data_IF_436286324257
#
_entry.id   IF_436286324257
#
_cell.length_a   1.000
_cell.length_b   1.000
_cell.length_c   1.000
_cell.angle_alpha   90.00
_cell.angle_beta   90.00
_cell.angle_gamma   90.00
#
_symmetry.space_group_name_H-M   'P 1'
#
loop_
_entity.id
_entity.type
_entity.pdbx_description
1 polymer ?
#
# COMPACT_ATOMS: atom_id res chain seq x y z
N UNK A 1 18.52 3.83 -14.77
CA UNK A 1 19.41 4.78 -14.05
C UNK A 1 19.60 4.24 -12.54
N UNK A 2 20.79 4.62 -11.79
CA UNK A 2 20.98 3.96 -10.22
C UNK A 2 20.13 4.63 -9.70
N UNK A 3 18.94 4.19 -8.75
CA UNK A 3 18.44 4.39 -7.72
C UNK A 3 19.36 5.69 -6.40
N UNK A 4 18.72 6.59 -6.06
CA UNK A 4 19.66 7.15 -5.26
C UNK A 4 19.06 6.94 -4.09
N UNK A 5 19.76 6.23 -3.16
CA UNK A 5 19.32 5.56 -1.92
C UNK A 5 19.44 6.56 -0.20
N UNK A 6 20.13 7.45 -0.96
CA UNK A 6 20.20 8.10 0.38
C UNK A 6 19.71 9.66 0.67
N UNK A 7 18.06 8.69 1.19
CA UNK A 7 16.91 10.10 1.33
C UNK A 7 16.39 9.53 2.67
N UNK A 8 15.64 10.32 3.28
CA UNK A 8 14.47 9.93 4.29
C UNK A 8 13.23 10.45 3.62
N UNK A 9 12.33 9.77 3.77
CA UNK A 9 10.59 10.19 3.51
C UNK A 9 10.59 11.44 4.15
N UNK A 10 9.69 12.00 3.49
CA UNK A 10 9.33 13.29 4.00
C UNK A 10 7.74 12.80 4.41
N UNK A 11 7.34 13.39 6.06
CA UNK A 11 6.04 13.47 6.27
C UNK A 11 5.39 14.60 5.15
N UNK A 12 4.17 14.23 4.59
CA UNK A 12 3.26 14.71 3.98
C UNK A 12 1.69 15.59 5.11
N UNK A 13 1.59 14.65 5.68
CA UNK A 13 0.31 14.92 6.53
C UNK A 13 0.57 13.93 7.56
N UNK A 14 -0.24 14.64 9.14
CA UNK A 14 -0.57 13.51 9.96
C UNK A 14 -1.65 12.99 9.61
N UNK A 15 -1.96 11.73 9.69
CA UNK A 15 -3.40 11.30 8.97
C UNK A 15 -4.43 10.62 10.26
N UNK A 16 -4.01 11.59 11.54
CA UNK A 16 -4.68 11.38 12.81
C UNK A 16 -5.58 12.79 12.96
N UNK A 17 -6.88 12.54 13.03
CA UNK A 17 -8.04 12.97 13.40
C UNK A 17 -8.56 13.72 11.55
N UNK A 18 -7.86 13.40 10.41
CA UNK A 18 -8.43 13.56 9.19
C UNK A 18 -10.21 12.97 9.09
N UNK A 19 -10.83 13.55 8.44
CA UNK A 19 -12.06 13.00 8.07
C UNK A 19 -11.75 12.42 6.91
N UNK A 20 -12.80 11.53 6.03
CA UNK A 20 -11.96 10.63 5.03
C UNK A 20 -12.36 11.27 3.39
N UNK A 21 -13.11 12.37 3.76
CA UNK A 21 -12.81 13.98 2.00
C UNK A 21 -11.21 14.22 2.34
N UNK A 22 -10.91 14.46 3.60
CA UNK A 22 -9.67 15.15 3.82
C UNK A 22 -8.75 14.32 3.33
N UNK A 23 -8.45 12.93 3.84
CA UNK A 23 -7.55 12.36 3.79
C UNK A 23 -7.72 11.87 1.98
N UNK A 24 -8.68 11.63 1.40
CA UNK A 24 -8.32 11.20 0.08
C UNK A 24 -8.11 12.75 -0.70
N UNK A 25 -8.16 13.48 -0.18
CA UNK A 25 -7.87 15.03 -0.88
C UNK A 25 -6.32 14.80 -0.80
N UNK A 26 -5.81 14.37 0.45
CA UNK A 26 -4.27 14.39 0.18
C UNK A 26 -3.65 12.93 -0.33
N UNK A 27 -4.39 11.98 -0.95
CA UNK A 27 -4.47 10.89 -1.89
C UNK A 27 -4.05 10.66 -3.14
N UNK A 28 -5.03 12.53 -3.19
CA UNK A 28 -5.01 12.64 -4.84
C UNK A 28 -3.87 13.64 -4.90
N UNK A 29 -2.78 13.72 -4.36
CA UNK A 29 -1.68 14.41 -4.37
C UNK A 29 -0.54 14.31 -5.17
N UNK A 30 -0.70 12.42 -5.18
CA UNK A 30 0.41 11.45 -5.64
C UNK A 30 -0.44 10.17 -6.31
N UNK A 31 0.45 9.09 -6.81
CA UNK A 31 0.69 7.90 -6.36
C UNK A 31 0.38 6.87 -5.09
N UNK A 32 -0.42 6.54 -4.46
CA UNK A 32 -0.32 5.47 -3.31
C UNK A 32 0.15 4.49 -3.19
N UNK A 33 0.61 3.50 -2.62
CA UNK A 33 0.50 2.16 -2.47
C UNK A 33 0.04 1.06 -3.13
N UNK A 34 -1.80 1.21 -3.34
CA UNK A 34 -2.64 0.82 -3.41
C UNK A 34 -3.21 1.10 -5.55
N UNK A 35 -2.06 2.36 -5.66
CA UNK A 35 -2.56 2.53 -7.00
C UNK A 35 -1.49 2.53 -7.69
N UNK A 36 -0.29 1.67 -7.28
CA UNK A 36 0.78 1.24 -8.10
C UNK A 36 0.37 0.36 -9.07
N UNK A 37 -0.22 -1.27 -8.49
CA UNK A 37 -1.33 -2.26 -9.68
C UNK A 37 -1.90 -1.58 -10.93
N UNK A 38 -2.57 -0.52 -10.60
CA UNK A 38 -3.50 0.16 -11.52
C UNK A 38 -2.82 0.66 -12.51
N UNK A 39 -1.43 1.29 -12.42
CA UNK A 39 -0.11 2.04 -13.00
C UNK A 39 -0.07 1.24 -13.94
N UNK A 40 0.26 -0.04 -13.34
CA UNK A 40 0.95 -1.12 -14.20
C UNK A 40 -0.51 -2.37 -15.32
N UNK A 41 -1.59 -1.85 -14.84
CA UNK A 41 -2.47 -2.43 -15.51
C UNK A 41 -3.13 -4.06 -14.77
N UNK A 42 -2.23 -4.17 -13.31
CA UNK A 42 -2.57 -5.31 -12.72
C UNK A 42 -2.80 -5.35 -12.02
N UNK A 43 -4.11 -4.33 -11.08
CA UNK A 43 -4.86 -4.20 -10.57
C UNK A 43 -6.67 -5.05 -10.23
N UNK A 44 -7.07 -5.93 -10.07
CA UNK A 44 -8.38 -6.23 -9.88
C UNK A 44 -9.32 -5.34 -9.65
N UNK A 45 -8.89 -4.36 -9.33
CA UNK A 45 -10.38 -3.01 -8.55
C UNK A 45 -10.33 -1.90 -9.38
N UNK A 46 -9.08 -1.50 -10.03
CA UNK A 46 -9.49 -0.05 -10.54
C UNK A 46 -8.15 -0.39 -11.85
N UNK A 47 -9.09 0.17 -13.01
CA UNK A 47 -8.06 0.32 -14.39
C UNK A 47 -7.30 1.57 -13.84
N UNK A 48 -6.03 2.03 -14.97
CA UNK A 48 -5.09 3.20 -15.27
C UNK A 48 -5.82 3.86 -15.15
N UNK A 49 -6.86 3.78 -16.08
CA UNK A 49 -8.50 5.26 -16.78
C UNK A 49 -9.11 5.79 -15.80
N UNK A 50 -9.46 4.90 -14.63
CA UNK A 50 -9.84 5.46 -13.52
C UNK A 50 -9.32 6.01 -11.76
N UNK A 51 -7.96 5.36 -12.12
CA UNK A 51 -6.64 6.09 -11.41
C UNK A 51 -6.61 7.66 -12.15
N UNK A 52 -6.69 7.35 -13.34
CA UNK A 52 -6.39 9.02 -13.73
C UNK A 52 -7.64 9.83 -13.62
N UNK A 53 -8.78 9.03 -13.54
CA UNK A 53 -9.64 9.96 -13.28
C UNK A 53 -9.62 10.39 -12.04
N UNK A 54 -9.41 9.34 -10.79
CA UNK A 54 -9.33 9.92 -9.44
C UNK A 54 -8.38 10.83 -9.11
N UNK A 55 -7.21 11.20 -9.83
CA UNK A 55 -5.89 11.59 -9.57
C UNK A 55 -6.83 13.27 -10.30
N UNK A 56 -7.40 13.41 -11.11
CA UNK A 56 -7.85 14.52 -12.19
C UNK A 56 -9.03 14.87 -10.90
N UNK A 57 -9.62 14.32 -10.11
CA UNK A 57 -10.77 15.30 -9.82
C UNK A 57 -12.39 14.99 -10.73
N UNK A 58 -11.36 14.05 -11.68
CA UNK A 58 -13.34 14.34 -12.37
C UNK A 58 -13.79 13.19 -12.26
N UNK A 59 -15.00 13.32 -11.85
CA UNK A 59 -16.47 12.57 -11.60
C UNK A 59 -16.66 12.07 -13.20
N UNK A 60 -16.34 10.64 -12.75
CA UNK A 60 -17.32 9.69 -13.52
C UNK A 60 -18.98 9.65 -13.49
N UNK A 61 -19.81 9.84 -14.11
CA UNK A 61 -21.07 9.57 -13.82
C UNK A 61 -20.69 7.63 -13.69
N UNK A 62 -20.10 7.25 -12.81
CA UNK A 62 -20.42 5.55 -12.79
C UNK A 62 -21.76 5.26 -11.97
N UNK A 63 -22.39 4.64 -12.22
CA UNK A 63 -23.71 4.09 -11.58
C UNK A 63 -22.98 3.09 -10.52
N UNK A 64 -22.45 4.11 -9.40
CA UNK A 64 -21.86 3.52 -8.34
C UNK A 64 -23.11 2.85 -6.98
N UNK A 65 -23.58 1.68 -8.03
CA UNK A 65 -23.80 0.73 -6.51
C UNK A 65 -22.38 0.40 -5.97
N UNK A 66 -21.95 0.94 -4.76
CA UNK A 66 -20.75 1.01 -4.01
C UNK A 66 -20.43 -0.63 -3.42
N UNK A 67 -20.31 -1.31 -4.73
CA UNK A 67 -20.32 -2.76 -4.33
C UNK A 67 -18.74 -3.35 -3.82
N UNK A 68 -19.03 -3.63 -2.62
CA UNK A 68 -17.64 -3.81 -1.64
C UNK A 68 -17.76 -2.51 -0.59
N UNK A 69 -18.64 -1.83 -0.14
CA UNK A 69 -18.54 -0.99 1.17
C UNK A 69 -18.01 -2.08 2.49
N UNK A 70 -18.76 -2.92 2.70
CA UNK A 70 -18.77 -3.49 3.51
C UNK A 70 -17.38 -4.85 3.83
N UNK A 71 -17.04 -4.86 2.74
CA UNK A 71 -15.35 -5.34 2.61
C UNK A 71 -14.47 -4.30 3.10
N UNK A 72 -14.37 -3.12 2.62
CA UNK A 72 -13.39 -1.97 2.80
C UNK A 72 -13.89 -1.78 4.37
N UNK A 73 -14.50 -1.50 4.97
CA UNK A 73 -15.07 -1.45 6.36
C UNK A 73 -14.80 -2.43 7.16
N UNK A 74 -14.53 -3.66 6.83
CA UNK A 74 -14.31 -5.12 7.85
C UNK A 74 -12.55 -4.71 8.00
N UNK A 75 -12.08 -4.58 6.65
CA UNK A 75 -10.39 -4.16 6.41
C UNK A 75 -9.75 -3.86 7.31
N UNK A 76 -10.37 -2.45 7.26
CA UNK A 76 -10.22 -1.33 8.28
C UNK A 76 -10.13 -1.18 9.43
N UNK A 77 -11.36 -2.03 9.74
CA UNK A 77 -11.67 -2.34 11.55
C UNK A 77 -11.09 -3.47 11.67
N UNK A 78 -10.20 -3.83 11.33
CA UNK A 78 -9.52 -5.48 11.36
C UNK A 78 -8.17 -5.14 11.28
N UNK A 79 -7.60 -4.20 11.04
CA UNK A 79 -6.46 -4.11 10.90
C UNK A 79 -5.22 -3.88 11.99
N UNK A 80 -5.48 -3.29 13.14
CA UNK A 80 -5.13 -3.36 14.63
C UNK A 80 -5.74 -4.65 15.25
N UNK A 81 -6.56 -5.58 14.51
CA UNK A 81 -6.53 -7.39 15.37
C UNK A 81 -5.94 -8.07 14.77
N UNK A 82 -5.15 -7.90 13.12
CA UNK A 82 -4.41 -8.59 11.84
C UNK A 82 -3.19 -7.94 13.06
N UNK A 83 -2.28 -6.64 12.88
CA UNK A 83 -1.29 -6.35 13.63
C UNK A 83 -1.21 -6.95 14.50
N UNK A 84 -2.15 -7.36 15.96
CA UNK A 84 -1.56 -8.33 17.31
C UNK A 84 -1.60 -9.53 16.79
N UNK A 85 -2.39 -10.23 16.09
CA UNK A 85 -2.05 -11.60 15.39
C UNK A 85 -0.88 -11.89 14.78
N UNK A 86 -0.38 -10.98 14.06
CA UNK A 86 1.22 -10.82 13.37
C UNK A 86 2.05 -10.79 14.56
N UNK A 87 2.23 -9.92 15.70
CA UNK A 87 2.95 -9.40 16.59
C UNK A 87 2.96 -11.17 17.55
N UNK A 88 1.78 -11.42 17.73
CA UNK A 88 1.91 -12.71 18.79
C UNK A 88 2.90 -14.27 17.83
N UNK A 89 2.35 -14.13 16.72
CA UNK A 89 3.00 -15.08 16.31
C UNK A 89 4.46 -15.21 15.76
N UNK A 90 5.16 -14.03 15.51
CA UNK A 90 6.03 -13.81 15.33
C UNK A 90 7.57 -13.10 16.42
N UNK A 91 6.86 -12.47 17.16
CA UNK A 91 7.44 -12.11 18.42
C UNK A 91 7.90 -11.07 17.85
N UNK A 92 7.44 -10.59 17.25
CA UNK A 92 7.85 -9.14 16.61
C UNK A 92 7.42 -8.11 17.13
N UNK A 93 7.94 -6.85 17.31
CA UNK A 93 6.78 -5.45 17.64
C UNK A 93 6.46 -4.98 16.96
N UNK A 94 5.12 -4.36 16.08
CA UNK A 94 4.65 -3.82 15.63
C UNK A 94 3.90 -2.43 16.15
N UNK A 95 3.85 -1.05 15.38
CA UNK A 95 3.40 0.21 15.67
C UNK A 95 2.96 1.03 14.71
N UNK A 96 1.83 1.54 14.98
CA UNK A 96 1.23 2.67 13.99
C UNK A 96 2.58 3.85 13.90
N UNK A 97 1.82 4.33 12.54
CA UNK A 97 2.49 5.97 12.42
C UNK A 97 1.87 6.99 12.08
N UNK A 98 0.83 6.73 11.91
CA UNK A 98 -0.42 7.69 11.23
C UNK A 98 0.01 9.17 10.85
N UNK A 99 0.69 8.61 9.97
CA UNK A 99 1.16 9.69 8.86
C UNK A 99 1.50 9.37 7.95
N UNK A 100 0.91 10.36 6.59
CA UNK A 100 1.20 9.84 5.16
C UNK A 100 2.81 10.63 5.17
N UNK A 101 3.41 9.67 3.98
CA UNK A 101 5.02 10.24 3.61
C UNK A 101 4.96 10.08 2.34
N UNK A 102 5.89 11.11 1.57
CA UNK A 102 6.26 11.14 -0.09
C UNK A 102 7.88 10.90 0.03
N UNK A 103 7.79 10.47 -1.02
CA UNK A 103 9.00 10.38 -1.51
C UNK A 103 9.41 11.83 -1.73
N UNK A 104 11.22 11.96 -1.38
CA UNK A 104 11.68 13.24 -1.88
C UNK A 104 12.44 14.02 -3.28
N UNK A 105 12.79 12.47 -3.81
CA UNK A 105 12.88 12.83 -4.83
C UNK A 105 11.96 12.55 -6.33
N UNK A 106 10.75 12.00 -5.50
CA UNK A 106 9.64 12.11 -6.36
C UNK A 106 8.43 11.85 -5.84
N UNK A 107 7.90 13.27 -5.92
CA UNK A 107 6.46 13.57 -4.27
C UNK A 107 5.82 13.79 -4.93
N UNK A 108 5.22 12.96 -6.17
CA UNK A 108 4.54 12.57 -6.83
C UNK A 108 4.15 11.08 -6.43
N UNK A 109 4.87 10.03 -5.36
CA UNK A 109 4.95 8.71 -5.06
C UNK A 109 4.53 8.81 -3.35
N UNK A 110 3.29 8.43 -3.20
CA UNK A 110 2.79 8.33 -1.10
C UNK A 110 2.66 7.55 -0.57
N UNK A 111 3.01 7.62 0.56
CA UNK A 111 2.62 6.31 1.55
C UNK A 111 1.85 6.18 2.73
N UNK A 112 0.77 5.60 2.74
CA UNK A 112 0.14 5.46 4.03
C UNK A 112 0.36 4.36 4.22
N UNK A 113 1.16 3.80 5.55
CA UNK A 113 1.48 2.67 5.97
C UNK A 113 0.69 2.12 6.82
N UNK A 114 0.21 0.62 7.09
CA UNK A 114 -0.02 0.24 8.14
C UNK A 114 -0.05 0.94 9.40
N UNK A 115 1.29 -0.31 9.53
CA UNK A 115 2.27 -0.74 10.65
C UNK A 115 3.39 -0.67 10.47
N UNK A 116 4.32 -0.31 11.15
CA UNK A 116 5.71 -0.49 11.33
C UNK A 116 6.18 -1.67 11.98
N UNK A 117 7.20 -2.25 11.41
CA UNK A 117 7.94 -3.61 12.39
C UNK A 117 9.30 -3.19 13.18
N UNK A 118 9.30 -3.74 14.51
CA UNK A 118 10.76 -2.82 14.80
C UNK A 118 11.25 -4.72 15.21
N UNK A 119 12.70 -4.65 14.26
CA UNK A 119 13.53 -6.09 14.27
C UNK A 119 13.92 -5.65 15.36
N UNK A 120 14.18 -4.79 16.13
CA UNK A 120 15.74 -4.22 16.99
C UNK A 120 16.85 -3.79 16.64
N UNK A 121 17.49 -2.97 16.91
CA UNK A 121 19.00 -2.82 16.61
C UNK A 121 18.74 -1.17 15.57
N UNK A 122 17.53 -0.31 15.61
CA UNK A 122 17.15 0.85 14.89
C UNK A 122 16.88 -0.16 13.56
N UNK A 123 16.92 -1.26 12.98
CA UNK A 123 16.10 -1.82 12.11
C UNK A 123 14.57 -1.79 12.03
N UNK A 124 14.04 -1.20 10.50
CA UNK A 124 12.50 -1.10 11.02
C UNK A 124 12.34 -1.58 9.66
N UNK A 125 10.86 -2.64 9.73
CA UNK A 125 10.14 -3.35 8.06
C UNK A 125 9.09 -2.45 8.29
N UNK A 126 8.48 -3.03 7.32
CA UNK A 126 6.93 -2.19 6.75
C UNK A 126 5.83 -3.95 7.27
N UNK A 127 4.72 -3.17 7.41
CA UNK A 127 3.24 -4.44 7.88
C UNK A 127 2.41 -3.83 7.55
N UNK A 128 1.82 -4.53 6.05
CA UNK A 128 0.73 -4.39 5.84
C UNK A 128 -0.35 -5.59 5.91
N UNK A 129 -1.66 -4.94 6.04
CA UNK A 129 -2.75 -5.80 7.24
C UNK A 129 -3.99 -5.99 5.88
N UNK A 130 -3.98 -7.14 5.74
CA UNK A 130 -5.11 -7.54 4.79
C UNK A 130 -6.18 -8.45 5.63
N UNK A 131 -7.17 -8.42 4.83
CA UNK A 131 -8.28 -9.39 5.20
C UNK A 131 -9.13 -9.75 3.73
N UNK A 132 -9.01 -10.72 3.92
CA UNK A 132 -9.99 -11.72 2.46
C UNK A 132 -10.69 -12.91 3.10
N UNK A 133 -11.51 -13.72 2.30
CA UNK A 133 -12.10 -15.02 2.22
C UNK A 133 -11.75 -16.23 2.23
N UNK A 134 -12.09 -17.17 2.31
CA UNK A 134 -11.79 -18.64 1.99
C UNK A 134 -11.60 -18.39 0.17
N UNK A 135 -12.52 -18.22 -0.37
CA UNK A 135 -12.38 -18.07 -1.68
C UNK A 135 -11.11 -17.73 -2.45
N UNK A 136 -10.88 -16.37 -1.60
CA UNK A 136 -9.62 -15.93 -2.33
C UNK A 136 -8.18 -16.26 -1.25
N UNK A 137 -7.76 -17.25 -0.58
CA UNK A 137 -7.03 -17.76 -0.08
C UNK A 137 -5.88 -18.52 -1.06
N UNK A 138 -6.39 -19.22 -2.35
CA UNK A 138 -5.37 -19.48 -3.20
C UNK A 138 -4.65 -18.62 -4.15
N UNK A 139 -4.74 -17.03 -3.67
CA UNK A 139 -4.15 -16.51 -4.38
C UNK A 139 -2.58 -16.26 -3.27
N UNK A 140 -2.76 -16.59 -2.47
CA UNK A 140 -1.77 -16.41 -1.39
C UNK A 140 -0.91 -18.05 -1.31
N UNK A 141 -1.75 -18.72 -2.26
CA UNK A 141 -0.79 -20.41 -2.16
C UNK A 141 0.36 -20.04 -2.94
N UNK A 142 1.34 -21.46 -2.49
CA UNK A 142 3.26 -21.00 -2.87
C UNK A 142 3.79 -20.29 -2.10
N UNK A 143 3.50 -19.28 -0.92
CA UNK A 143 4.39 -18.46 -0.99
C UNK A 143 4.22 -17.38 -1.41
N UNK A 144 3.31 -16.95 -2.25
CA UNK A 144 3.60 -16.14 -3.05
C UNK A 144 2.12 -14.95 -2.45
N UNK A 145 2.20 -13.63 -3.11
CA UNK A 145 1.66 -12.87 -2.37
C UNK A 145 0.57 -12.47 -3.74
N UNK A 146 -0.69 -11.68 -3.82
CA UNK A 146 -1.40 -10.89 -5.13
C UNK A 146 -0.45 -10.16 -5.12
N UNK A 147 -0.28 -10.15 -6.69
CA UNK A 147 -0.15 -9.19 -7.25
C UNK A 147 -0.10 -7.54 -7.11
N UNK A 148 -1.33 -7.48 -6.80
CA UNK A 148 -1.54 -5.93 -6.34
C UNK A 148 -1.65 -5.62 -5.39
N UNK A 149 -0.82 -6.50 -4.51
CA UNK A 149 -0.37 -6.31 -3.14
C UNK A 149 1.08 -6.09 -3.09
N UNK A 150 1.39 -7.33 -3.96
CA UNK A 150 3.64 -7.32 -4.05
C UNK A 150 3.88 -5.48 -4.53
N UNK A 151 3.11 -5.12 -5.47
CA UNK A 151 3.38 -4.09 -5.97
C UNK A 151 3.14 -2.69 -5.28
N UNK A 152 2.15 -2.86 -4.29
CA UNK A 152 1.84 -2.09 -3.15
C UNK A 152 2.71 -1.62 -2.20
N UNK A 153 3.55 -3.25 -1.47
CA UNK A 153 4.71 -3.27 -0.63
C UNK A 153 5.80 -2.59 -1.50
N UNK A 154 6.01 -3.05 -2.85
CA UNK A 154 7.41 -2.39 -3.34
C UNK A 154 7.37 -0.70 -3.39
N UNK A 155 6.17 -0.38 -3.93
CA UNK A 155 5.66 0.67 -3.71
C UNK A 155 6.33 1.58 -2.42
N UNK A 156 5.81 1.12 -1.59
CA UNK A 156 5.82 1.31 -0.02
C UNK A 156 7.62 1.45 0.76
N UNK A 157 8.17 0.26 0.32
CA UNK A 157 9.70 -0.05 0.17
C UNK A 157 10.41 1.13 -0.34
N UNK A 158 10.03 1.66 -1.51
CA UNK A 158 10.67 2.51 -2.28
C UNK A 158 10.48 4.01 -1.54
N UNK A 159 9.19 4.77 -1.03
CA UNK A 159 8.45 5.66 -0.21
C UNK A 159 9.27 5.59 1.07
N UNK A 160 9.22 4.76 1.38
CA UNK A 160 9.72 4.61 2.91
C UNK A 160 11.48 4.56 3.14
N UNK A 161 12.29 4.43 1.97
CA UNK A 161 13.39 3.46 1.82
C UNK A 161 13.55 2.47 3.12
N UNK A 162 12.94 1.49 2.95
CA UNK A 162 13.13 0.86 4.20
C UNK A 162 13.08 -0.38 2.79
N UNK A 163 13.61 -2.30 3.64
CA UNK A 163 14.45 -3.50 2.81
C UNK A 163 13.52 -4.11 2.77
N UNK A 164 12.65 -4.55 3.92
CA UNK A 164 11.61 -5.51 4.16
C UNK A 164 9.99 -5.40 4.21
N UNK A 165 9.29 -5.86 3.81
CA UNK A 165 7.52 -5.91 4.08
C UNK A 165 7.06 -6.81 4.69
N UNK A 166 6.09 -7.00 5.31
CA UNK A 166 5.63 -8.05 5.42
C UNK A 166 3.75 -8.06 5.38
N UNK A 167 3.34 -9.17 4.41
CA UNK A 167 2.17 -8.69 4.65
C UNK A 167 1.08 -10.10 5.32
N UNK A 168 0.32 -9.68 5.95
CA UNK A 168 -0.63 -10.73 7.09
C UNK A 168 -1.59 -10.57 7.02
N UNK A 169 -2.18 -11.47 6.29
CA UNK A 169 -3.72 -11.85 5.71
C UNK A 169 -4.94 -12.90 6.86
N UNK A 170 -5.93 -11.92 7.31
CA UNK A 170 -7.07 -13.05 7.91
C UNK A 170 -7.70 -13.35 6.82
N UNK A 171 -7.81 -14.37 6.80
CA UNK A 171 -9.14 -15.25 5.94
C UNK A 171 -10.03 -15.91 5.97
N UNK A 172 -10.20 -15.84 7.79
CA UNK A 172 -11.53 -16.34 8.56
C UNK A 172 -11.65 -15.71 9.70
N UNK A 173 -12.39 -16.34 10.50
CA UNK A 173 -12.48 -15.37 12.08
C UNK A 173 -11.54 -16.15 13.30
N UNK A 174 -10.52 -17.08 13.33
CA UNK A 174 -9.71 -17.67 14.09
C UNK A 174 -7.98 -17.49 13.60
N UNK A 175 -7.44 -17.80 14.60
CA UNK A 175 -5.65 -17.79 14.53
C UNK A 175 -5.12 -18.25 13.63
N UNK A 176 -5.64 -19.79 13.16
CA UNK A 176 -5.28 -20.46 12.14
C UNK A 176 -5.25 -20.09 10.90
N UNK A 177 -6.67 -19.26 10.60
CA UNK A 177 -7.06 -18.92 9.33
C UNK A 177 -6.32 -17.17 8.78
N UNK A 178 -4.94 -17.55 9.14
CA UNK A 178 -4.20 -16.28 9.06
C UNK A 178 -2.92 -17.27 8.08
N UNK A 179 -2.55 -16.13 7.17
CA UNK A 179 -1.26 -16.34 6.08
C UNK A 179 -0.29 -14.22 6.59
N UNK A 180 1.12 -14.92 6.29
CA UNK A 180 2.13 -14.11 6.76
C UNK A 180 3.05 -14.39 5.80
N UNK A 181 3.30 -13.66 4.82
CA UNK A 181 4.42 -13.29 3.64
C UNK A 181 5.55 -12.73 4.07
N UNK A 182 6.34 -12.64 3.63
CA UNK A 182 7.61 -11.68 3.64
C UNK A 182 8.42 -11.70 2.02
N UNK A 183 8.70 -10.12 2.00
CA UNK A 183 9.12 -9.78 0.62
C UNK A 183 10.37 -8.82 1.33
N UNK A 184 11.34 -9.02 0.06
CA UNK A 184 12.50 -8.08 0.45
C UNK A 184 12.81 -7.32 -0.89
N UNK A 185 13.21 -6.32 -0.48
CA UNK A 185 13.41 -5.06 -1.58
C UNK A 185 14.01 -5.49 -2.82
N UNK A 186 13.72 -5.01 -3.81
CA UNK A 186 14.60 -5.95 -5.47
C UNK A 186 14.75 -4.25 -6.07
N UNK A 187 15.58 -3.50 -6.21
CA UNK A 187 16.07 -2.23 -6.91
C UNK A 187 15.74 -2.13 -8.40
N UNK A 188 15.85 -3.59 -8.97
CA UNK A 188 15.72 -3.30 -10.43
C UNK A 188 13.94 -3.11 -10.25
N UNK A 189 13.33 -4.32 -9.83
CA UNK A 189 11.94 -3.96 -9.94
C UNK A 189 11.54 -2.43 -9.71
N UNK A 190 12.12 -1.96 -8.51
CA UNK A 190 11.69 -0.40 -7.72
C UNK A 190 11.97 0.94 -8.99
N UNK A 191 13.23 0.66 -9.86
CA UNK A 191 13.77 1.22 -10.33
C UNK A 191 12.37 1.37 -11.79
N UNK A 192 12.34 0.01 -12.11
CA UNK A 192 11.16 0.32 -13.66
C UNK A 192 9.64 0.81 -12.78
N UNK A 193 9.58 0.42 -11.68
CA UNK A 193 7.54 0.70 -10.83
C UNK A 193 8.17 2.15 -11.20
N UNK A 194 9.06 2.62 -10.36
CA UNK A 194 9.33 4.25 -10.69
C UNK A 194 9.32 5.01 -11.96
N UNK A 195 9.24 4.26 -12.84
CA UNK A 195 10.25 4.70 -13.64
C UNK A 195 7.98 5.05 -14.67
N UNK A 196 7.64 4.21 -14.43
CA UNK A 196 5.87 3.25 -15.17
C UNK A 196 5.35 4.56 -14.11
N UNK A 197 5.21 4.83 -12.49
CA UNK A 197 4.86 5.69 -12.04
C UNK A 197 5.19 7.07 -12.30
N UNK A 198 6.37 7.86 -12.81
CA UNK A 198 6.37 9.09 -13.27
C UNK A 198 5.81 9.21 -14.48
N UNK A 199 5.90 7.86 -15.29
CA UNK A 199 5.36 8.32 -16.74
C UNK A 199 4.20 8.82 -16.63
N UNK A 200 2.86 7.74 -15.83
CA UNK A 200 1.87 7.90 -15.49
C UNK A 200 1.40 9.74 -14.88
N UNK A 201 2.42 9.43 -14.18
CA UNK A 201 2.16 11.04 -13.52
C UNK A 201 2.12 12.33 -14.12
N UNK A 202 3.40 12.01 -14.62
CA UNK A 202 4.18 13.35 -15.93
C UNK A 202 3.10 13.52 -17.67
N UNK A 203 3.01 12.17 -17.58
CA UNK A 203 2.17 12.28 -19.24
C UNK A 203 0.52 12.13 -18.99
N UNK A 204 -0.03 12.00 -17.94
CA UNK A 204 -1.39 11.76 -17.94
C UNK A 204 -1.83 12.37 -16.93
N UNK A 205 -1.23 12.68 -15.86
CA UNK A 205 -2.02 13.51 -14.34
C UNK A 205 -1.48 15.30 -14.94
N UNK A 206 -0.79 15.16 -15.09
CA UNK A 206 0.31 16.70 -15.29
C UNK A 206 0.09 17.51 -16.77
N UNK A 207 -0.37 16.85 -17.77
CA UNK A 207 -0.79 16.91 -19.03
C UNK A 207 -2.11 17.64 -19.30
N UNK A 208 -2.87 17.79 -17.93
CA UNK A 208 -4.14 18.46 -18.22
C UNK A 208 -4.43 19.55 -19.36
#
# INVERSE_FOLDING_TARGET
>A
MSLNLNYEPEVLVSTEGLTNEQWLGYRRLGIGGSDAAAVLGLSPFCTMRDLYYDKCGIQEILDEEESNWVAKKVGHRLEDLVAEIFSIKTGLRVYPVRKMFRHPLFPFILADVDFFIDFGNGKTGILECKTTNYNCQSKWANDSVPVNYEYQGRHYMAVMNLDEVYFACLYGNNENEFIIRHMERDLDIEEDLIAEEENFWKEYVQKK
#
